data_IF_882052443552
#
_entry.id   IF_882052443552
#
_cell.length_a   1.000
_cell.length_b   1.000
_cell.length_c   1.000
_cell.angle_alpha   90.00
_cell.angle_beta   90.00
_cell.angle_gamma   90.00
#
_symmetry.space_group_name_H-M   'P 1'
#
loop_
_entity.id
_entity.type
_entity.pdbx_description
1 polymer ?
#
# COMPACT_ATOMS: atom_id res chain seq x y z
N UNK A 1 0.87 18.87 -23.70
CA UNK A 1 0.81 19.26 -22.27
C UNK A 1 1.49 19.77 -21.97
N UNK A 2 1.94 21.18 -21.50
CA UNK A 2 3.16 21.69 -20.43
C UNK A 2 3.40 20.40 -19.49
N UNK A 3 4.79 20.16 -19.06
CA UNK A 3 4.70 19.31 -18.17
C UNK A 3 4.45 19.54 -16.57
N UNK A 4 3.80 19.02 -15.67
CA UNK A 4 2.81 19.48 -14.41
C UNK A 4 4.41 19.51 -13.67
N UNK A 5 4.12 20.96 -12.95
CA UNK A 5 5.45 21.16 -12.01
C UNK A 5 5.65 20.22 -11.14
N UNK A 6 4.40 19.74 -10.52
CA UNK A 6 4.77 18.68 -9.53
C UNK A 6 5.08 17.49 -10.03
N UNK A 7 4.95 17.01 -10.93
CA UNK A 7 6.03 16.23 -11.99
C UNK A 7 7.70 16.37 -12.20
N UNK A 8 7.64 17.90 -12.34
CA UNK A 8 8.75 17.94 -12.15
C UNK A 8 9.59 18.29 -10.97
N UNK A 9 8.81 18.56 -10.03
CA UNK A 9 8.87 18.20 -8.22
C UNK A 9 9.16 16.71 -8.03
N UNK A 10 8.61 16.53 -8.16
CA UNK A 10 8.72 15.04 -8.06
C UNK A 10 9.85 14.26 -9.13
N UNK A 11 10.13 14.36 -9.77
CA UNK A 11 11.10 14.52 -10.78
C UNK A 11 12.54 14.85 -10.60
N UNK A 12 12.95 15.97 -10.03
CA UNK A 12 14.06 16.33 -8.88
C UNK A 12 14.57 15.17 -7.53
N UNK A 13 13.24 14.87 -7.00
CA UNK A 13 12.83 13.72 -5.92
C UNK A 13 13.64 12.46 -6.08
N UNK A 14 13.48 12.28 -7.30
CA UNK A 14 13.52 10.58 -8.19
C UNK A 14 15.45 10.60 -8.09
N UNK A 15 16.30 10.77 -7.22
CA UNK A 15 17.15 10.50 -7.32
C UNK A 15 17.95 9.22 -7.32
N UNK A 16 16.97 8.19 -7.72
CA UNK A 16 17.75 6.63 -7.51
C UNK A 16 16.46 6.18 -8.90
N UNK A 17 17.45 5.37 -8.91
CA UNK A 17 16.67 3.93 -10.53
C UNK A 17 16.13 3.16 -10.28
N UNK A 18 15.05 2.60 -10.20
CA UNK A 18 14.86 1.36 -9.87
C UNK A 18 15.34 0.30 -11.39
N UNK A 19 15.25 -0.74 -11.04
CA UNK A 19 15.72 -2.17 -12.03
C UNK A 19 16.97 -2.19 -12.25
N UNK A 20 18.13 -1.63 -11.63
CA UNK A 20 19.38 -1.25 -12.16
C UNK A 20 20.17 -3.14 -12.50
N UNK A 21 19.28 -4.05 -11.53
CA UNK A 21 20.28 -5.33 -11.95
C UNK A 21 19.01 -5.75 -12.63
N UNK A 22 18.36 -5.42 -13.57
CA UNK A 22 17.83 -5.54 -14.44
C UNK A 22 16.42 -6.63 -14.25
N UNK A 23 15.97 -7.91 -14.66
CA UNK A 23 14.32 -8.31 -14.74
C UNK A 23 14.57 -9.29 -13.44
N UNK A 24 15.82 -10.24 -13.55
CA UNK A 24 15.78 -10.82 -12.11
C UNK A 24 16.51 -12.23 -13.24
N UNK A 25 16.41 -13.26 -12.23
CA UNK A 25 16.76 -14.71 -12.86
C UNK A 25 15.57 -14.99 -13.56
N UNK A 26 15.74 -15.64 -14.72
CA UNK A 26 14.83 -15.98 -15.61
C UNK A 26 14.09 -17.36 -14.92
N UNK A 27 14.91 -18.04 -14.15
CA UNK A 27 13.96 -19.46 -13.13
C UNK A 27 13.40 -19.28 -12.33
N UNK A 28 13.37 -18.03 -11.63
CA UNK A 28 12.87 -17.26 -10.71
C UNK A 28 11.66 -16.87 -11.23
N UNK A 29 11.48 -16.10 -12.40
CA UNK A 29 10.15 -15.61 -12.96
C UNK A 29 9.76 -16.45 -13.35
N UNK A 30 10.12 -17.52 -13.85
CA UNK A 30 8.92 -18.62 -14.33
C UNK A 30 8.21 -19.29 -13.50
N UNK A 31 9.02 -19.64 -12.07
CA UNK A 31 8.25 -20.45 -11.11
C UNK A 31 7.51 -18.65 -10.12
N UNK A 32 7.88 -17.42 -10.33
CA UNK A 32 6.80 -16.80 -9.89
C UNK A 32 5.39 -16.44 -10.86
N UNK A 33 5.29 -16.68 -12.16
CA UNK A 33 4.47 -16.22 -13.04
C UNK A 33 3.43 -17.70 -12.91
N UNK A 34 4.48 -19.14 -12.81
CA UNK A 34 3.75 -20.31 -12.41
C UNK A 34 2.80 -20.32 -11.15
N UNK A 35 3.40 -19.59 -10.01
CA UNK A 35 2.48 -19.90 -8.65
C UNK A 35 1.77 -18.55 -8.31
N UNK A 36 1.99 -17.01 -9.70
CA UNK A 36 0.76 -16.52 -9.45
C UNK A 36 -0.80 -16.78 -9.90
N UNK A 37 -1.06 -17.81 -10.87
CA UNK A 37 -1.50 -18.35 -11.09
C UNK A 37 -2.46 -19.22 -9.92
N UNK A 38 -2.26 -19.75 -8.89
CA UNK A 38 -2.36 -20.06 -7.88
C UNK A 38 -3.04 -18.88 -7.04
N UNK A 39 -2.18 -18.17 -6.56
CA UNK A 39 -2.95 -16.75 -6.08
C UNK A 39 -3.75 -15.89 -6.41
N UNK A 40 -3.79 -16.01 -7.99
CA UNK A 40 -4.86 -15.05 -8.47
C UNK A 40 -6.20 -15.72 -8.44
N UNK A 41 -6.30 -17.31 -7.86
CA UNK A 41 -7.19 -18.07 -7.32
C UNK A 41 -7.66 -18.01 -5.96
N UNK A 42 -8.70 -17.08 -5.37
CA UNK A 42 -9.03 -16.90 -4.12
C UNK A 42 -9.38 -18.19 -3.81
N UNK A 43 -9.79 -19.60 -4.15
CA UNK A 43 -9.88 -20.34 -2.83
C UNK A 43 -8.58 -21.20 -2.99
N UNK A 44 -7.86 -21.41 -3.67
CA UNK A 44 -6.42 -21.95 -3.84
C UNK A 44 -5.69 -21.09 -3.28
N UNK A 45 -5.59 -19.96 -3.03
CA UNK A 45 -4.71 -19.19 -2.23
C UNK A 45 -4.96 -19.03 -0.95
N UNK A 46 -6.39 -18.47 -0.20
CA UNK A 46 -6.73 -18.93 1.35
C UNK A 46 -6.75 -20.42 2.07
N UNK A 47 -6.28 -20.62 1.00
CA UNK A 47 -5.73 -22.25 1.31
C UNK A 47 -4.37 -22.51 1.56
N UNK A 48 -3.46 -21.42 0.86
CA UNK A 48 -2.17 -21.55 1.63
C UNK A 48 -1.50 -21.05 2.88
N UNK A 49 -2.16 -20.54 3.81
CA UNK A 49 -1.87 -20.10 4.97
C UNK A 49 -2.96 -20.84 5.49
N UNK A 50 -2.65 -22.04 6.34
CA UNK A 50 -3.16 -22.48 7.49
C UNK A 50 -3.35 -21.32 9.13
N UNK A 51 -4.80 -21.74 9.60
CA UNK A 51 -5.16 -20.94 10.39
C UNK A 51 -4.61 -20.70 11.57
N UNK A 52 -3.80 -21.68 11.64
CA UNK A 52 -2.81 -21.86 13.23
C UNK A 52 -1.32 -21.23 12.85
N UNK A 53 -1.03 -20.75 11.51
CA UNK A 53 -0.04 -20.11 11.25
C UNK A 53 0.82 -19.77 12.19
N UNK A 54 2.40 -19.90 12.77
CA UNK A 54 3.24 -19.40 13.89
C UNK A 54 3.46 -18.16 13.78
N UNK A 55 3.22 -17.60 14.66
CA UNK A 55 3.14 -15.99 14.86
C UNK A 55 3.91 -15.76 16.18
N UNK A 56 5.39 -14.84 16.29
CA UNK A 56 5.58 -14.42 17.24
C UNK A 56 5.67 -12.79 17.90
N UNK A 57 4.99 -13.37 18.73
CA UNK A 57 5.29 -11.52 19.52
C UNK A 57 6.22 -11.40 20.85
N UNK A 58 7.21 -10.56 19.54
CA UNK A 58 8.36 -10.50 20.37
C UNK A 58 8.96 -9.80 21.16
N UNK A 59 7.71 -8.22 21.28
CA UNK A 59 8.11 -7.66 22.03
C UNK A 59 6.42 -6.74 23.33
N UNK A 60 5.68 -6.23 24.29
CA UNK A 60 5.03 -5.66 24.40
C UNK A 60 5.34 -4.43 25.67
N UNK A 61 4.72 -3.48 24.76
CA UNK A 61 4.74 -2.45 25.99
C UNK A 61 3.50 -1.73 26.07
N UNK A 62 3.24 -1.16 27.19
CA UNK A 62 1.86 -0.48 27.85
C UNK A 62 2.32 0.87 27.71
N UNK A 63 1.80 1.85 26.90
CA UNK A 63 1.86 3.48 26.98
C UNK A 63 0.32 3.71 27.36
N UNK A 64 0.70 5.30 27.78
CA UNK A 64 -0.56 5.50 28.37
C UNK A 64 -1.29 5.57 27.81
N UNK A 65 -2.06 5.85 26.37
CA UNK A 65 -3.13 6.13 25.78
C UNK A 65 -3.18 4.60 24.85
N UNK A 66 -2.35 3.68 24.73
CA UNK A 66 -2.38 2.37 24.15
C UNK A 66 -1.73 1.24 24.47
N UNK A 67 -1.89 -0.45 23.74
CA UNK A 67 -0.80 -1.24 24.11
C UNK A 67 -0.29 -1.44 22.69
N UNK A 68 1.44 -1.64 22.61
CA UNK A 68 1.95 -1.47 21.28
C UNK A 68 2.77 -2.96 21.16
N UNK A 69 2.42 -4.17 20.05
CA UNK A 69 3.03 -5.13 20.26
C UNK A 69 3.56 -5.06 19.19
N UNK A 70 5.17 -5.70 18.86
CA UNK A 70 5.67 -6.18 17.83
C UNK A 70 5.96 -7.71 17.50
N UNK A 71 5.80 -8.31 16.25
CA UNK A 71 5.77 -9.25 16.28
C UNK A 71 6.56 -9.55 14.63
N UNK A 72 6.69 -11.04 14.81
CA UNK A 72 7.45 -11.53 13.52
C UNK A 72 6.58 -12.86 12.89
N UNK A 73 7.04 -13.49 12.12
CA UNK A 73 6.75 -14.79 11.30
C UNK A 73 7.79 -14.67 10.80
N UNK A 74 7.70 -16.10 10.15
CA UNK A 74 8.33 -16.61 8.14
C UNK A 74 7.57 -16.06 7.21
N UNK A 75 7.89 -15.64 6.02
CA UNK A 75 6.86 -15.09 5.12
C UNK A 75 6.38 -16.36 4.73
N UNK A 76 4.86 -17.14 4.40
CA UNK A 76 4.63 -17.85 3.90
C UNK A 76 5.39 -17.87 1.92
N UNK A 77 5.55 -16.91 1.73
CA UNK A 77 5.68 -17.16 0.02
C UNK A 77 7.48 -17.45 0.17
N UNK A 78 8.37 -17.85 1.31
CA UNK A 78 9.20 -18.42 1.69
C UNK A 78 9.37 -19.70 1.28
N UNK A 79 8.23 -20.46 1.86
CA UNK A 79 8.00 -21.50 2.31
C UNK A 79 7.50 -22.31 0.83
N UNK A 80 6.73 -21.49 0.01
CA UNK A 80 6.34 -21.94 -1.39
C UNK A 80 7.59 -21.79 -2.59
N UNK A 81 8.51 -20.86 -1.93
CA UNK A 81 9.30 -20.30 -3.51
C UNK A 81 10.49 -19.94 -2.61
N UNK A 82 11.06 -21.22 -2.05
CA UNK A 82 12.53 -21.31 -1.83
C UNK A 82 13.69 -20.22 -2.51
N UNK A 83 14.54 -19.26 -1.53
CA UNK A 83 15.25 -18.90 -2.31
C UNK A 83 14.94 -17.75 -3.65
N UNK A 84 13.63 -17.60 -3.35
CA UNK A 84 13.37 -16.20 -3.75
C UNK A 84 12.87 -14.85 -3.12
N UNK A 85 12.39 -15.18 -1.96
CA UNK A 85 12.61 -13.80 -1.10
C UNK A 85 14.33 -13.76 -0.59
N UNK A 86 14.60 -12.49 -0.31
CA UNK A 86 15.97 -12.66 0.43
C UNK A 86 16.23 -12.90 1.44
N UNK A 87 16.75 -13.15 2.13
CA UNK A 87 16.68 -13.26 3.38
C UNK A 87 16.82 -12.58 4.63
N UNK A 88 17.39 -11.25 4.07
CA UNK A 88 16.84 -10.12 5.06
C UNK A 88 15.02 -10.07 5.47
N UNK A 89 14.89 -10.60 3.93
CA UNK A 89 13.40 -10.14 4.22
C UNK A 89 12.09 -11.16 4.64
N UNK A 90 12.76 -12.88 4.87
CA UNK A 90 12.00 -13.59 4.76
C UNK A 90 11.12 -14.06 6.33
N UNK A 91 11.87 -13.02 6.98
CA UNK A 91 10.85 -12.89 8.25
C UNK A 91 10.34 -11.28 8.14
N UNK A 92 8.51 -11.60 7.65
CA UNK A 92 7.45 -10.27 8.06
C UNK A 92 7.44 -9.87 9.84
N UNK A 93 7.92 -8.84 9.68
CA UNK A 93 7.80 -7.79 10.69
C UNK A 93 6.52 -6.88 11.11
N UNK A 94 5.97 -6.62 12.14
CA UNK A 94 4.84 -5.77 12.07
C UNK A 94 4.53 -5.57 13.57
N UNK A 95 3.94 -4.22 13.66
CA UNK A 95 3.80 -3.68 14.73
C UNK A 95 1.96 -3.45 15.15
N UNK A 96 1.62 -3.99 16.03
CA UNK A 96 0.16 -3.71 16.39
C UNK A 96 -0.15 -3.05 17.07
N UNK A 97 -1.29 -1.87 17.31
CA UNK A 97 -1.43 -0.82 18.35
C UNK A 97 -2.96 -1.61 18.55
N UNK A 98 -2.86 -1.31 19.94
CA UNK A 98 -4.61 -1.59 20.84
C UNK A 98 -4.48 -0.80 21.92
N UNK A 99 -6.14 -0.08 21.76
CA UNK A 99 -6.28 0.42 22.61
C UNK A 99 -6.41 -0.07 24.21
N UNK A 100 -6.47 0.42 25.17
CA UNK A 100 -6.37 -0.26 26.66
C UNK A 100 -7.54 -0.73 27.30
N UNK A 101 -8.41 -0.27 26.23
CA UNK A 101 -10.09 -0.59 26.78
C UNK A 101 -10.61 -0.82 25.26
N UNK A 102 -11.53 -1.84 25.23
CA UNK A 102 -12.38 -1.86 24.19
C UNK A 102 -13.96 -1.15 24.54
N UNK A 103 -14.42 -0.51 23.77
CA UNK A 103 -15.96 0.06 23.33
C UNK A 103 -16.87 -0.98 23.91
N UNK A 104 -16.58 -2.01 23.10
CA UNK A 104 -17.59 -3.27 23.59
C UNK A 104 -16.67 -3.92 23.03
N UNK A 105 -16.51 -5.03 24.67
CA UNK A 105 -15.55 -5.83 24.46
C UNK A 105 -15.66 -7.38 23.68
N UNK A 106 -17.19 -7.44 22.82
CA UNK A 106 -17.66 -8.23 21.87
C UNK A 106 -16.29 -8.06 20.32
N UNK A 107 -16.53 -6.71 20.48
CA UNK A 107 -16.27 -6.06 19.20
C UNK A 107 -14.41 -5.23 19.33
N UNK A 108 -13.66 -6.22 18.92
CA UNK A 108 -12.59 -5.23 19.01
C UNK A 108 -11.77 -4.82 17.37
N UNK A 109 -12.29 -3.99 17.04
CA UNK A 109 -12.19 -3.82 15.78
C UNK A 109 -10.62 -3.58 15.20
N UNK A 110 -10.46 -4.28 14.22
CA UNK A 110 -8.86 -3.67 13.74
C UNK A 110 -8.16 -3.88 11.98
N UNK A 111 -7.84 -3.06 11.79
CA UNK A 111 -6.93 -2.95 10.53
C UNK A 111 -5.93 -3.39 10.45
N UNK A 112 -5.63 -3.73 9.13
CA UNK A 112 -3.96 -3.99 8.88
C UNK A 112 -3.44 -2.98 7.81
N UNK A 113 -2.44 -2.05 8.34
CA UNK A 113 -2.07 -1.08 7.37
C UNK A 113 -1.07 -1.57 6.17
N UNK A 114 -1.10 -1.32 5.08
CA UNK A 114 0.21 -1.84 3.86
C UNK A 114 0.89 -0.06 3.82
N UNK A 115 2.20 -0.80 4.02
CA UNK A 115 2.82 0.95 3.45
C UNK A 115 2.86 0.96 1.78
N UNK A 116 2.51 2.31 1.32
CA UNK A 116 2.91 2.79 0.26
C UNK A 116 4.21 3.06 0.21
N UNK A 117 4.58 3.49 -1.38
CA UNK A 117 6.15 3.59 -1.52
C UNK A 117 7.01 4.26 -0.63
N UNK A 118 8.19 3.83 -0.22
CA UNK A 118 9.24 4.49 0.29
C UNK A 118 8.72 5.05 1.81
N UNK A 119 7.66 4.23 2.52
CA UNK A 119 6.90 4.09 3.86
C UNK A 119 7.67 3.09 4.74
N UNK A 120 8.71 3.39 4.89
CA UNK A 120 10.03 2.49 5.47
C UNK A 120 9.77 2.25 7.61
N UNK A 121 9.45 1.51 8.12
CA UNK A 121 9.50 1.09 9.09
C UNK A 121 7.43 1.49 9.81
N UNK A 122 7.44 1.74 10.98
CA UNK A 122 6.29 1.81 11.59
C UNK A 122 5.72 3.47 11.91
N UNK A 123 7.05 4.26 12.03
CA UNK A 123 6.28 5.44 12.66
C UNK A 123 5.13 6.01 11.76
N UNK A 124 5.73 6.68 10.78
CA UNK A 124 4.44 7.75 9.94
C UNK A 124 3.40 6.98 9.89
N UNK A 125 2.42 5.51 9.93
CA UNK A 125 1.94 5.08 9.41
C UNK A 125 0.90 4.57 11.10
N UNK A 126 2.04 4.71 12.20
CA UNK A 126 1.58 4.73 13.82
C UNK A 126 1.07 6.08 14.41
N UNK A 127 2.14 7.03 13.69
CA UNK A 127 1.40 8.33 14.24
C UNK A 127 0.58 9.09 13.80
N UNK A 128 0.36 9.47 12.24
CA UNK A 128 -0.27 9.77 11.49
C UNK A 128 -1.58 9.15 11.37
N UNK A 129 -1.98 7.82 11.25
CA UNK A 129 -2.74 6.99 10.93
C UNK A 129 -3.39 6.13 12.00
N UNK A 130 -3.13 5.57 12.55
CA UNK A 130 -3.21 4.25 13.35
C UNK A 130 -3.09 4.88 14.74
N UNK A 131 -2.87 5.92 15.25
CA UNK A 131 -2.81 6.78 16.94
C UNK A 131 -4.04 7.52 16.60
N UNK A 132 -4.51 8.47 15.58
CA UNK A 132 -5.69 9.34 15.65
C UNK A 132 -7.05 8.13 15.35
N UNK A 133 -6.72 7.01 14.39
CA UNK A 133 -8.24 6.35 14.12
C UNK A 133 -8.18 5.30 15.59
N UNK A 134 -7.31 5.21 16.27
CA UNK A 134 -7.23 4.87 17.92
C UNK A 134 -7.76 5.39 18.99
N UNK A 135 -7.63 6.77 18.62
CA UNK A 135 -8.40 7.79 19.90
C UNK A 135 -9.59 7.97 19.47
N UNK A 136 -10.10 8.18 17.77
CA UNK A 136 -11.84 8.52 17.67
C UNK A 136 -12.27 7.63 17.73
N UNK A 137 -11.99 6.65 17.39
CA UNK A 137 -13.00 4.80 16.78
C UNK A 137 -12.87 4.12 17.61
N UNK A 138 -11.80 4.08 18.25
CA UNK A 138 -11.19 2.83 19.06
C UNK A 138 -11.09 1.59 18.19
N UNK A 139 -10.62 1.72 17.15
CA UNK A 139 -9.77 0.82 16.44
C UNK A 139 -8.31 0.36 16.61
N UNK A 140 -8.32 -1.16 16.60
CA UNK A 140 -6.94 -1.47 16.32
C UNK A 140 -6.32 -0.72 14.91
N UNK A 141 -4.93 -1.45 15.09
CA UNK A 141 -4.18 -1.21 13.96
C UNK A 141 -2.85 -2.10 13.97
N UNK A 142 -2.64 -3.22 12.94
CA UNK A 142 -1.61 -3.91 12.23
C UNK A 142 -0.47 -3.12 11.10
N UNK A 143 0.63 -2.86 11.68
CA UNK A 143 1.27 -2.08 10.74
C UNK A 143 2.13 -3.15 10.26
N UNK A 144 2.23 -3.49 8.90
CA UNK A 144 3.24 -4.46 8.36
C UNK A 144 3.97 -4.15 7.37
N UNK A 145 5.76 -4.21 8.43
CA UNK A 145 7.04 -4.13 7.29
C UNK A 145 6.74 -5.14 5.83
N UNK A 146 6.80 -4.09 4.96
CA UNK A 146 7.14 -4.62 3.79
C UNK A 146 8.02 -5.27 3.06
N UNK A 147 8.28 -6.21 2.43
CA UNK A 147 9.60 -7.22 1.97
C UNK A 147 10.58 -5.79 1.46
N UNK A 148 11.74 -5.81 1.71
CA UNK A 148 12.52 -4.42 0.82
C UNK A 148 12.58 -3.31 1.49
N UNK A 149 11.95 -2.88 2.60
CA UNK A 149 12.00 -2.09 3.29
C UNK A 149 12.36 -1.77 4.83
N UNK A 150 12.99 -1.25 5.72
CA UNK A 150 13.31 -0.87 6.90
C UNK A 150 14.15 -2.31 7.42
N UNK A 151 13.55 -2.90 7.81
CA UNK A 151 14.61 -3.90 8.42
C UNK A 151 14.80 -5.05 7.50
N UNK A 152 13.59 -5.14 6.37
CA UNK A 152 13.57 -6.06 5.62
C UNK A 152 13.95 -5.82 4.37
N UNK A 153 15.24 -4.70 4.81
CA UNK A 153 15.62 -3.84 3.19
C UNK A 153 17.12 -4.87 2.88
N UNK A 154 17.34 -5.08 1.80
CA UNK A 154 18.92 -5.47 1.22
C UNK A 154 19.65 -4.08 1.22
N UNK A 155 20.98 -4.70 1.82
CA UNK A 155 21.88 -3.48 1.99
C UNK A 155 22.02 -2.37 1.09
N UNK A 156 22.11 -3.38 -0.61
CA UNK A 156 22.64 -2.53 -1.61
C UNK A 156 21.64 -2.00 -2.32
N UNK A 157 20.69 -2.40 -1.52
CA UNK A 157 19.37 -1.39 -2.03
C UNK A 157 19.16 0.09 -1.60
N UNK A 158 19.09 0.87 -2.31
CA UNK A 158 18.98 2.47 -1.91
C UNK A 158 17.73 3.31 -1.93
N UNK A 159 17.34 3.61 -1.07
CA UNK A 159 15.43 3.66 -0.59
C UNK A 159 14.89 2.18 -1.23
N UNK A 160 13.78 3.04 -1.62
CA UNK A 160 12.88 2.12 -2.06
C UNK A 160 12.97 1.38 -3.35
N UNK A 161 13.92 1.64 -3.95
CA UNK A 161 14.13 1.51 -5.32
C UNK A 161 14.33 0.05 -4.83
N UNK A 162 13.96 -1.18 -5.59
CA UNK A 162 13.85 -2.29 -6.14
C UNK A 162 15.03 -2.38 -6.92
N UNK A 163 15.64 -3.56 -7.24
CA UNK A 163 16.91 -4.07 -7.79
C UNK A 163 16.86 -5.15 -9.13
N UNK A 164 16.10 -5.52 -8.88
CA UNK A 164 14.76 -6.11 -9.88
C UNK A 164 13.94 -6.21 -10.49
N UNK A 165 13.21 -6.75 -11.24
CA UNK A 165 12.35 -6.31 -12.04
C UNK A 165 11.14 -7.37 -10.72
N UNK A 166 11.69 -8.65 -10.44
CA UNK A 166 11.51 -10.04 -9.93
C UNK A 166 10.94 -9.37 -8.83
N UNK A 167 11.68 -8.32 -7.96
CA UNK A 167 11.10 -8.23 -6.64
C UNK A 167 10.01 -7.96 -6.31
N UNK A 168 9.22 -6.66 -7.41
CA UNK A 168 7.95 -5.88 -7.23
C UNK A 168 7.06 -7.08 -6.96
N UNK A 169 7.08 -8.57 -7.81
CA UNK A 169 5.99 -9.67 -7.87
C UNK A 169 6.55 -10.79 -6.38
N UNK A 170 8.14 -10.74 -5.95
CA UNK A 170 8.28 -10.88 -4.69
C UNK A 170 7.44 -10.62 -3.68
N UNK A 171 7.61 -9.19 -3.77
CA UNK A 171 6.60 -8.04 -2.67
C UNK A 171 5.63 -8.18 -2.68
N UNK A 172 5.21 -8.37 -4.06
CA UNK A 172 3.36 -8.32 -4.30
C UNK A 172 2.81 -9.77 -3.08
N UNK A 173 3.40 -11.10 -3.67
CA UNK A 173 3.29 -12.14 -3.12
C UNK A 173 2.86 -12.49 -1.80
N UNK A 174 4.42 -11.51 -0.92
CA UNK A 174 4.61 -11.62 0.25
C UNK A 174 3.14 -11.02 1.10
N UNK A 175 3.49 -9.86 0.76
CA UNK A 175 1.92 -8.65 1.44
C UNK A 175 0.90 -9.75 1.27
N UNK A 176 0.36 -9.80 0.09
CA UNK A 176 -1.03 -10.81 0.05
C UNK A 176 -0.94 -11.89 1.03
N UNK A 177 0.10 -13.08 0.70
CA UNK A 177 0.31 -13.87 1.71
C UNK A 177 0.44 -13.61 3.86
N UNK A 178 0.79 -12.53 3.93
CA UNK A 178 1.40 -11.88 5.13
C UNK A 178 0.18 -11.46 5.68
N UNK A 179 -0.22 -10.84 4.87
CA UNK A 179 -2.22 -10.36 5.27
C UNK A 179 -2.72 -11.51 5.46
N UNK A 180 -3.09 -12.36 4.83
CA UNK A 180 -3.76 -13.53 5.08
C UNK A 180 -3.30 -14.29 6.62
N UNK A 181 -1.95 -14.37 7.14
CA UNK A 181 -1.63 -14.71 7.85
C UNK A 181 -1.70 -13.90 9.18
N UNK A 182 -1.92 -12.84 9.14
CA UNK A 182 -2.26 -11.89 10.38
C UNK A 182 -3.96 -11.69 10.52
N UNK A 183 -4.78 -11.63 9.09
CA UNK A 183 -5.70 -11.97 9.17
C UNK A 183 -6.76 -13.26 10.01
N UNK A 184 -5.83 -14.84 9.83
CA UNK A 184 -6.15 -15.66 10.27
C UNK A 184 -5.45 -15.52 11.96
N UNK A 185 -4.57 -15.06 12.29
CA UNK A 185 -4.21 -14.30 13.51
C UNK A 185 -5.12 -13.66 14.37
N UNK A 186 -5.75 -12.23 13.51
CA UNK A 186 -6.77 -11.76 14.31
C UNK A 186 -7.88 -12.63 14.75
N UNK A 187 -8.55 -13.19 13.94
CA UNK A 187 -9.87 -14.27 14.13
C UNK A 187 -9.58 -15.13 15.20
N UNK A 188 -8.30 -16.03 15.29
CA UNK A 188 -8.23 -16.83 16.54
C UNK A 188 -8.02 -15.90 17.66
N UNK A 189 -7.30 -15.15 17.63
CA UNK A 189 -7.41 -14.24 18.93
C UNK A 189 -8.52 -13.72 19.25
N UNK A 190 -9.64 -13.57 18.44
CA UNK A 190 -10.91 -12.57 19.00
C UNK A 190 -11.15 -11.29 18.38
N UNK A 191 -10.25 -10.92 17.31
CA UNK A 191 -10.38 -9.80 16.62
C UNK A 191 -11.30 -9.82 15.93
N UNK A 192 -12.36 -8.75 16.00
CA UNK A 192 -13.15 -8.46 14.62
C UNK A 192 -14.27 -7.22 15.09
N UNK A 193 -14.77 -6.62 13.78
CA UNK A 193 -14.79 -6.73 12.65
C UNK A 193 -13.10 -6.24 12.20
N UNK A 194 -12.95 -6.68 10.80
CA UNK A 194 -11.48 -6.95 9.97
C UNK A 194 -11.50 -5.84 9.30
N UNK A 195 -10.13 -5.06 9.22
CA UNK A 195 -10.42 -4.10 7.78
C UNK A 195 -8.32 -4.62 7.67
N UNK A 196 -8.94 -3.91 6.20
CA UNK A 196 -7.39 -3.59 5.54
C UNK A 196 -7.08 -2.61 4.90
N UNK A 197 -6.04 -1.69 4.50
CA UNK A 197 -6.27 -0.08 4.13
C UNK A 197 -4.76 -0.12 3.59
N UNK A 198 -4.48 0.56 2.77
CA UNK A 198 -3.00 1.42 2.33
C UNK A 198 -3.31 2.23 1.60
N UNK A 199 -2.19 2.81 1.13
CA UNK A 199 -1.99 4.10 0.12
C UNK A 199 -1.19 4.10 -0.68
N UNK A 200 -1.21 4.52 -2.00
CA UNK A 200 -1.06 4.27 -3.43
C UNK A 200 -0.46 2.72 -3.29
N UNK A 201 0.92 2.40 -3.45
CA UNK A 201 1.24 0.92 -4.32
C UNK A 201 0.74 -0.18 -2.73
N UNK A 202 0.53 0.82 -0.70
CA UNK A 202 -0.13 0.00 -0.34
C UNK A 202 -1.71 -0.36 -0.46
N UNK A 203 -2.46 0.41 -0.88
CA UNK A 203 -3.50 0.71 -1.31
C UNK A 203 -4.18 -0.28 -2.64
N UNK A 204 -3.02 -0.49 -3.70
CA UNK A 204 -2.85 -1.41 -4.64
C UNK A 204 -2.80 -2.94 -3.90
N UNK A 205 -1.92 -2.82 -2.77
CA UNK A 205 -1.65 -4.21 -2.35
C UNK A 205 -2.39 -4.69 -1.12
N UNK A 206 -3.38 -3.73 -0.79
CA UNK A 206 -5.38 -3.78 0.20
C UNK A 206 -5.85 -4.15 -0.30
N UNK A 207 -6.00 -3.82 -2.14
CA UNK A 207 -7.05 -4.91 -2.98
C UNK A 207 -6.66 -6.10 -3.15
N UNK A 208 -5.60 -6.64 -3.63
CA UNK A 208 -5.11 -7.59 -4.05
C UNK A 208 -4.94 -8.80 -2.67
N UNK A 209 -5.04 -8.52 -1.40
CA UNK A 209 -4.95 -9.36 -0.32
C UNK A 209 -6.13 -9.46 -0.15
N UNK A 210 -7.46 -8.23 0.02
CA UNK A 210 -8.70 -8.39 0.41
C UNK A 210 -9.63 -9.34 -0.61
N UNK A 211 -9.00 -9.17 -2.02
CA UNK A 211 -9.83 -10.23 -2.74
C UNK A 211 -9.36 -12.19 -2.67
N UNK A 212 -8.27 -12.24 -2.09
CA UNK A 212 -7.88 -13.75 -1.14
C UNK A 212 -8.48 -14.05 -0.03
N UNK A 213 -9.41 -12.90 0.89
CA UNK A 213 -9.72 -13.50 2.30
C UNK A 213 -11.15 -13.83 1.53
N UNK A 214 -11.38 -15.03 2.23
CA UNK A 214 -12.67 -15.30 1.77
C UNK A 214 -13.74 -15.15 3.22
N UNK A 215 -13.69 -14.22 3.82
CA UNK A 215 -14.91 -13.75 4.65
C UNK A 215 -15.10 -12.09 4.65
N UNK A 216 -16.20 -11.98 5.15
CA UNK A 216 -16.41 -9.85 4.93
C UNK A 216 -15.01 -9.55 5.80
N UNK A 217 -14.42 -8.58 5.27
CA UNK A 217 -13.25 -7.98 5.08
C UNK A 217 -13.82 -6.43 4.75
N UNK A 218 -13.57 -4.87 5.50
CA UNK A 218 -13.58 -3.97 4.44
C UNK A 218 -12.15 -2.94 4.37
N UNK A 219 -12.25 -2.93 3.44
CA UNK A 219 -11.20 -2.77 2.44
C UNK A 219 -11.38 -1.22 2.30
N UNK A 220 -10.69 -0.25 2.37
CA UNK A 220 -10.35 1.43 1.93
C UNK A 220 -9.24 1.33 1.70
N UNK A 221 -8.98 1.25 0.41
CA UNK A 221 -7.87 1.15 -0.86
C UNK A 221 -7.67 3.03 -1.22
N UNK A 222 -6.67 3.55 -0.43
CA UNK A 222 -6.15 5.38 -0.78
C UNK A 222 -5.07 5.11 -2.19
N UNK A 223 -5.76 6.07 -2.23
CA UNK A 223 -5.13 6.74 -3.62
C UNK A 223 -4.05 5.28 -4.83
N UNK A 224 -5.16 4.44 -4.51
CA UNK A 224 -4.99 2.94 -4.99
C UNK A 224 -5.01 3.27 -7.18
N UNK A 225 -4.53 2.40 -7.91
CA UNK A 225 -4.64 1.81 -8.81
C UNK A 225 -4.76 0.71 -9.15
N UNK A 226 -4.91 0.33 -10.39
CA UNK A 226 -5.36 -0.97 -10.80
C UNK A 226 -4.50 -1.87 -11.01
N UNK A 227 -3.69 -1.25 -12.07
CA UNK A 227 -2.32 -2.01 -12.47
C UNK A 227 -1.10 -1.20 -12.13
N UNK A 228 0.33 -1.70 -11.58
CA UNK A 228 2.05 -1.49 -11.37
C UNK A 228 1.95 -1.14 -12.89
N UNK A 229 1.65 -1.75 -13.90
CA UNK A 229 1.63 -1.46 -15.54
C UNK A 229 2.64 0.35 -15.71
N UNK A 230 0.83 0.53 -15.87
CA UNK A 230 1.11 2.14 -16.13
C UNK A 230 1.94 3.31 -14.83
N UNK A 231 1.98 3.02 -13.64
CA UNK A 231 3.08 3.71 -12.86
C UNK A 231 5.05 3.19 -13.60
N UNK A 232 4.61 2.50 -14.03
CA UNK A 232 6.44 2.11 -14.49
C UNK A 232 6.71 2.42 -15.57
N UNK A 233 5.74 1.90 -16.91
CA UNK A 233 5.66 2.14 -18.28
C UNK A 233 5.48 3.88 -18.54
N UNK A 234 4.58 4.51 -17.84
CA UNK A 234 4.09 5.68 -18.01
C UNK A 234 4.26 7.01 -17.02
N UNK A 235 4.62 8.31 -17.91
CA UNK A 235 4.47 9.48 -16.72
C UNK A 235 5.99 9.70 -16.18
N UNK A 236 5.84 9.89 -14.81
CA UNK A 236 7.34 10.41 -14.03
C UNK A 236 8.18 9.28 -13.71
N UNK A 237 7.27 8.35 -13.16
CA UNK A 237 8.56 7.15 -12.69
C UNK A 237 8.57 6.65 -13.72
N UNK A 238 8.47 6.36 -14.98
CA UNK A 238 9.09 5.49 -15.79
C UNK A 238 10.52 5.86 -16.48
N UNK A 239 10.85 7.51 -15.77
CA UNK A 239 12.37 7.72 -16.28
C UNK A 239 13.03 7.26 -15.01
N UNK A 240 12.74 6.96 -14.19
CA UNK A 240 13.58 5.96 -12.76
C UNK A 240 13.62 4.81 -13.48
N UNK A 241 13.05 4.23 -14.56
CA UNK A 241 13.47 2.71 -14.66
C UNK A 241 15.15 2.59 -15.69
N UNK A 242 15.56 1.67 -15.15
CA UNK A 242 16.74 1.58 -15.85
C UNK A 242 16.61 0.62 -17.33
N UNK A 243 15.53 1.51 -18.25
CA UNK A 243 15.42 0.76 -19.58
C UNK A 243 16.70 0.48 -20.30
N UNK A 244 17.24 0.77 -20.22
CA UNK A 244 18.47 0.32 -20.91
C UNK A 244 18.95 -1.03 -20.79
N UNK A 245 18.77 -1.35 -19.24
CA UNK A 245 19.03 -2.20 -18.97
C UNK A 245 18.42 -4.01 -19.06
N UNK A 246 17.08 -3.45 -18.88
CA UNK A 246 16.01 -4.06 -18.95
C UNK A 246 16.48 -4.44 -20.63
N UNK A 247 16.25 -3.59 -21.60
CA UNK A 247 15.97 -3.71 -22.89
C UNK A 247 17.30 -5.00 -23.41
N UNK A 248 18.81 -4.33 -23.18
CA UNK A 248 19.98 -5.25 -23.20
C UNK A 248 19.55 -6.22 -22.76
N UNK A 249 19.34 -6.77 -21.39
CA UNK A 249 19.04 -8.04 -21.30
C UNK A 249 18.11 -8.70 -22.05
N UNK A 250 16.79 -8.01 -22.30
CA UNK A 250 15.83 -9.11 -22.86
C UNK A 250 16.19 -9.38 -24.60
N UNK A 251 17.80 -8.46 -25.25
CA UNK A 251 17.97 -9.01 -26.66
C UNK A 251 18.93 -9.44 -26.58
N UNK A 252 19.72 -9.95 -25.55
CA UNK A 252 21.37 -10.27 -25.49
C UNK A 252 21.06 -12.01 -25.11
N UNK A 253 19.86 -12.26 -24.46
CA UNK A 253 19.22 -13.73 -24.54
C UNK A 253 18.09 -14.56 -25.08
N UNK A 254 17.87 -15.35 -26.16
CA UNK A 254 16.95 -15.67 -26.63
C UNK A 254 16.57 -16.17 -26.30
N UNK A 255 16.84 -17.17 -25.01
CA UNK A 255 15.66 -17.68 -23.89
C UNK A 255 14.69 -16.91 -23.30
N UNK A 256 15.82 -16.17 -22.95
CA UNK A 256 15.06 -15.04 -22.10
C UNK A 256 13.82 -14.41 -22.98
N UNK A 257 14.43 -13.39 -23.72
CA UNK A 257 13.02 -12.98 -24.67
C UNK A 257 11.80 -14.26 -25.21
N UNK A 258 12.26 -15.31 -25.84
CA UNK A 258 11.27 -16.51 -26.25
C UNK A 258 10.31 -16.71 -24.42
N UNK A 259 10.68 -16.94 -23.49
CA UNK A 259 10.17 -17.33 -21.95
C UNK A 259 9.36 -16.29 -21.80
N UNK A 260 9.90 -14.97 -21.41
CA UNK A 260 9.33 -14.20 -21.12
C UNK A 260 8.09 -13.27 -21.86
N UNK A 261 8.42 -13.44 -23.40
CA UNK A 261 7.20 -12.95 -24.50
C UNK A 261 5.84 -14.10 -24.50
N UNK A 262 6.32 -15.54 -24.51
CA UNK A 262 5.21 -16.77 -23.65
C UNK A 262 4.31 -16.56 -22.29
N UNK A 263 5.33 -15.93 -21.20
CA UNK A 263 4.82 -15.86 -19.98
C UNK A 263 4.05 -14.39 -19.83
N UNK A 264 4.08 -13.52 -20.49
CA UNK A 264 3.33 -12.30 -20.53
C UNK A 264 2.45 -12.17 -21.24
N UNK A 265 1.60 -12.92 -21.33
CA UNK A 265 0.03 -12.79 -22.23
C UNK A 265 -0.43 -11.58 -21.51
N UNK A 266 -0.75 -10.32 -22.29
CA UNK A 266 -1.39 -8.72 -22.09
C UNK A 266 -2.82 -9.91 -22.13
N UNK A 267 -3.67 -9.80 -20.87
CA UNK A 267 -4.79 -9.57 -20.80
C UNK A 267 -5.55 -8.46 -20.42
N UNK A 268 -5.35 -8.18 -21.73
CA UNK A 268 -6.43 -6.89 -22.07
C UNK A 268 -7.95 -7.26 -21.97
N UNK A 269 -8.15 -8.49 -21.60
CA UNK A 269 -9.51 -9.13 -20.90
C UNK A 269 -9.59 -8.16 -19.80
N UNK A 270 -9.04 -7.43 -18.42
CA UNK A 270 -9.37 -7.46 -17.69
C UNK A 270 -9.97 -5.96 -17.73
N UNK A 271 -9.08 -5.17 -18.20
CA UNK A 271 -9.27 -3.50 -18.38
C UNK A 271 -11.04 -3.96 -19.29
N UNK A 272 -11.25 -4.60 -20.14
CA UNK A 272 -12.58 -4.57 -20.99
C UNK A 272 -13.86 -5.35 -20.21
N UNK A 273 -13.39 -6.07 -19.23
CA UNK A 273 -14.35 -6.49 -18.15
C UNK A 273 -14.70 -5.30 -17.28
N UNK A 274 -13.64 -4.50 -16.64
CA UNK A 274 -13.91 -3.66 -15.77
C UNK A 274 -14.80 -2.78 -16.55
N UNK A 275 -14.48 -2.45 -17.90
CA UNK A 275 -15.46 -1.49 -18.66
C UNK A 275 -16.50 -2.01 -18.62
N UNK A 276 -16.75 -3.37 -19.19
CA UNK A 276 -18.08 -4.16 -19.11
C UNK A 276 -18.93 -3.93 -18.14
N UNK A 277 -18.22 -4.12 -16.82
CA UNK A 277 -18.66 -4.25 -15.46
C UNK A 277 -19.32 -2.87 -15.42
N UNK A 278 -19.10 -1.75 -15.74
CA UNK A 278 -19.42 -0.44 -15.54
C UNK A 278 -20.61 -0.05 -16.71
N UNK A 279 -20.32 -0.56 -17.51
CA UNK A 279 -21.39 -0.32 -18.53
C UNK A 279 -22.71 -0.83 -18.58
N UNK A 280 -22.46 -2.28 -17.54
CA UNK A 280 -23.63 -3.12 -17.33
C UNK A 280 -23.98 -3.21 -15.51
N UNK A 281 -23.39 -2.07 -15.04
CA UNK A 281 -23.32 -2.28 -13.91
C UNK A 281 -24.42 -2.85 -12.82
N UNK A 282 -26.15 -2.30 -13.21
CA UNK A 282 -27.16 -3.35 -12.72
C UNK A 282 -26.82 -4.35 -13.26
N UNK A 283 -27.06 -5.29 -13.85
CA UNK A 283 -27.03 -6.43 -14.42
C UNK A 283 -26.03 -7.06 -13.71
N UNK A 284 -24.56 -7.06 -13.70
CA UNK A 284 -23.25 -7.39 -13.91
C UNK A 284 -23.12 -7.59 -11.97
N UNK A 285 -24.30 -6.09 -11.12
CA UNK A 285 -24.31 -6.61 -9.48
C UNK A 285 -25.22 -7.70 -9.37
N UNK A 286 -26.24 -8.02 -10.43
CA UNK A 286 -27.23 -9.04 -10.04
C UNK A 286 -26.74 -10.55 -10.09
N UNK A 287 -25.69 -10.36 -11.52
CA UNK A 287 -25.22 -11.74 -11.43
C UNK A 287 -24.35 -11.94 -10.56
N UNK A 288 -23.25 -11.05 -10.08
CA UNK A 288 -22.48 -10.93 -9.41
C UNK A 288 -23.30 -11.75 -7.72
N UNK A 289 -24.29 -11.20 -7.34
CA UNK A 289 -25.25 -12.13 -6.63
C UNK A 289 -26.02 -13.33 -6.26
N UNK A 290 -25.82 -13.76 -7.46
CA UNK A 290 -26.37 -15.40 -7.88
C UNK A 290 -25.14 -15.95 -7.42
N UNK A 291 -24.42 -15.51 -8.45
CA UNK A 291 -22.62 -16.26 -8.18
C UNK A 291 -22.16 -16.19 -6.41
N UNK A 292 -22.63 -15.41 -5.72
CA UNK A 292 -22.13 -15.28 -4.09
C UNK A 292 -23.08 -16.38 -3.98
N UNK A 293 -24.62 -16.11 -3.73
CA UNK A 293 -25.28 -17.13 -3.13
C UNK A 293 -25.34 -18.41 -3.82
N UNK A 294 -25.11 -18.68 -5.05
CA UNK A 294 -24.58 -20.46 -5.40
C UNK A 294 -23.57 -20.80 -4.82
N UNK A 295 -21.75 -19.77 -4.51
CA UNK A 295 -21.05 -20.49 -3.58
C UNK A 295 -21.56 -20.62 -2.34
N UNK A 296 -22.47 -20.23 -1.93
CA UNK A 296 -22.88 -19.92 0.14
C UNK A 296 -23.52 -21.29 -0.33
N UNK A 297 -24.62 -22.25 -1.22
CA UNK A 297 -25.08 -22.89 -1.71
C UNK A 297 -24.11 -24.23 -1.38
N UNK A 298 -22.75 -24.05 -1.71
CA UNK A 298 -21.35 -25.12 -2.11
C UNK A 298 -20.87 -25.15 -1.10
N UNK A 299 -20.71 -23.87 0.31
CA UNK A 299 -20.26 -24.18 1.46
C UNK A 299 -20.67 -24.19 2.73
N UNK A 300 -22.27 -24.43 2.85
CA UNK A 300 -22.78 -24.99 4.29
C UNK A 300 -23.99 -25.66 4.25
N UNK A 301 -23.84 -26.85 4.67
CA UNK A 301 -24.82 -27.68 5.37
C UNK A 301 -25.48 -27.11 6.43
N UNK A 302 -26.41 -26.63 7.19
CA UNK A 302 -27.16 -26.37 7.73
C UNK A 302 -27.15 -26.17 9.40
N UNK A 303 -27.33 -24.65 9.88
CA UNK A 303 -28.84 -24.68 10.29
C UNK A 303 -29.00 -23.23 10.57
N UNK A 304 -30.14 -22.81 9.93
CA UNK A 304 -30.93 -22.08 10.66
C UNK A 304 -31.26 -20.21 10.37
N UNK A 305 -32.92 -20.14 9.89
CA UNK A 305 -33.25 -18.43 10.12
C UNK A 305 -33.20 -17.78 11.60
N UNK A 306 -32.57 -16.90 10.59
CA UNK A 306 -33.53 -15.51 10.99
C UNK A 306 -32.33 -14.71 10.96
N UNK A 307 -32.22 -13.92 10.07
CA UNK A 307 -31.76 -12.46 9.49
C UNK A 307 -32.69 -11.67 8.61
N UNK A 308 -33.40 -11.02 9.09
CA UNK A 308 -34.53 -9.79 8.22
C UNK A 308 -33.63 -8.84 7.49
N UNK A 309 -33.47 -8.87 6.59
CA UNK A 309 -32.59 -8.09 5.68
C UNK A 309 -33.59 -7.14 4.98
N UNK A 310 -34.33 -6.26 5.73
CA UNK A 310 -34.93 -5.35 5.41
C UNK A 310 -34.27 -3.92 4.77
N UNK A 311 -34.30 -3.88 2.87
CA UNK A 311 -33.38 -2.77 2.74
C UNK A 311 -34.30 -1.87 2.73
N UNK A 312 -34.11 -0.96 3.41
CA UNK A 312 -34.47 0.66 3.44
C UNK A 312 -34.20 1.58 2.32
N UNK A 313 -35.02 1.14 1.20
CA UNK A 313 -34.78 2.24 0.19
C UNK A 313 -35.43 4.04 0.83
N UNK A 314 -34.50 4.33 1.15
CA UNK A 314 -34.73 5.83 1.69
C UNK A 314 -34.73 7.21 0.37
N UNK A 315 -35.54 7.24 -0.14
CA UNK A 315 -35.86 8.23 -1.07
C UNK A 315 -35.77 9.46 -0.63
N UNK A 316 -34.84 9.95 -0.92
CA UNK A 316 -34.42 11.74 0.11
C UNK A 316 -35.78 12.71 -0.64
N UNK A 317 -36.32 13.29 0.61
CA UNK A 317 -36.91 14.19 -0.01
C UNK A 317 -36.27 15.80 0.35
N UNK A 318 -36.17 16.36 -0.21
CA UNK A 318 -35.81 17.90 -0.10
C UNK A 318 -35.70 18.22 1.63
N UNK A 319 -35.40 18.82 2.18
CA UNK A 319 -35.67 19.91 3.21
C UNK A 319 -34.63 20.72 3.97
N UNK A 320 -33.99 21.72 3.99
CA UNK A 320 -33.03 22.36 5.01
C UNK A 320 -31.32 22.20 5.56
N UNK A 321 -30.84 22.60 4.95
CA UNK A 321 -29.39 22.98 5.62
C UNK A 321 -29.39 23.71 6.49
N UNK A 322 -29.53 23.38 7.50
CA UNK A 322 -28.89 24.01 8.64
C UNK A 322 -27.39 23.58 9.43
N UNK A 323 -26.53 24.74 8.92
CA UNK A 323 -25.08 24.52 9.10
C UNK A 323 -24.68 24.22 10.39
N UNK A 324 -24.42 23.21 10.92
CA UNK A 324 -22.91 22.91 12.20
C UNK A 324 -22.02 23.04 11.64
N UNK A 325 -21.36 23.89 11.57
CA UNK A 325 -19.64 23.92 11.03
C UNK A 325 -19.26 23.04 12.12
N UNK A 326 -18.20 22.20 11.69
CA UNK A 326 -17.29 21.55 12.44
C UNK A 326 -16.29 22.74 12.47
N UNK A 327 -15.64 23.20 13.73
CA UNK A 327 -14.67 23.66 13.75
C UNK A 327 -13.63 23.29 13.85
N UNK A 328 -12.32 23.13 12.50
CA UNK A 328 -11.28 22.93 12.00
C UNK A 328 -10.51 24.09 13.08
N UNK A 329 -9.45 23.58 13.85
CA UNK A 329 -8.72 24.97 14.10
C UNK A 329 -7.72 25.42 12.92
N UNK A 330 -7.57 26.83 12.72
CA UNK A 330 -7.32 27.21 11.46
C UNK A 330 -5.80 27.97 11.86
N UNK A 331 -4.92 26.93 11.78
CA UNK A 331 -3.94 27.73 12.09
C UNK A 331 -2.87 27.67 11.18
N UNK A 332 -2.19 28.64 10.48
CA UNK A 332 -1.72 28.88 9.57
C UNK A 332 -0.58 28.74 9.48
N UNK A 333 0.56 27.39 9.71
CA UNK A 333 1.74 27.01 9.97
C UNK A 333 2.71 27.60 9.29
N UNK A 334 2.07 27.55 7.76
CA UNK A 334 3.01 27.84 6.96
C UNK A 334 3.19 29.56 6.96
N UNK A 335 2.41 30.17 7.50
CA UNK A 335 2.41 31.67 6.99
C UNK A 335 2.05 32.18 5.72
N UNK A 336 0.86 31.59 5.20
CA UNK A 336 0.63 31.93 4.01
C UNK A 336 -0.28 33.80 3.86
N UNK A 337 0.08 34.33 2.69
CA UNK A 337 -0.75 35.45 2.80
C UNK A 337 -1.73 34.98 3.26
N UNK A 338 -3.04 35.72 3.80
CA UNK A 338 -4.57 36.02 4.29
C UNK A 338 -5.46 35.49 2.83
N UNK A 339 -5.48 36.43 1.68
CA UNK A 339 -5.61 35.90 -0.09
C UNK A 339 -5.68 34.55 -0.10
N UNK A 340 -4.19 33.71 0.18
CA UNK A 340 -4.21 32.49 -0.56
C UNK A 340 -4.49 31.85 0.84
N UNK A 341 -4.47 31.83 2.03
CA UNK A 341 -4.89 31.08 2.83
C UNK A 341 -6.36 30.66 2.85
N UNK A 342 -7.16 31.94 3.10
CA UNK A 342 -8.75 32.18 2.48
C UNK A 342 -9.52 31.03 1.40
N UNK A 343 -8.36 31.28 0.09
CA UNK A 343 -8.87 30.61 -0.81
C UNK A 343 -8.18 28.92 -0.45
N UNK A 344 -7.27 28.73 -0.31
CA UNK A 344 -7.24 27.23 -0.01
C UNK A 344 -8.19 27.17 1.00
N UNK A 345 -8.96 27.41 1.86
CA UNK A 345 -9.73 26.63 2.81
C UNK A 345 -11.15 27.09 2.57
N UNK A 346 -11.53 27.49 1.71
CA UNK A 346 -12.19 27.44 0.83
C UNK A 346 -13.27 26.22 -0.07
N UNK A 347 -14.44 26.24 0.28
CA UNK A 347 -14.93 24.83 -0.32
C UNK A 347 -15.46 25.32 -1.65
N UNK A 348 -15.32 25.92 -2.06
CA UNK A 348 -15.36 26.14 -3.74
C UNK A 348 -13.99 25.88 -4.63
N UNK A 349 -14.55 24.74 -5.95
CA UNK A 349 -13.20 24.65 -6.68
C UNK A 349 -12.60 25.77 -7.52
N UNK A 350 -11.25 26.11 -7.16
CA UNK A 350 -10.68 27.36 -7.39
C UNK A 350 -9.12 26.48 -8.19
N UNK A 351 -8.95 27.59 -8.79
CA UNK A 351 -7.73 27.88 -9.62
C UNK A 351 -6.82 28.60 -9.02
N UNK A 352 -5.76 28.53 -8.44
CA UNK A 352 -4.80 29.41 -7.60
C UNK A 352 -4.15 29.71 -9.12
N UNK A 353 -3.60 31.59 -8.56
CA UNK A 353 -2.87 32.30 -9.43
C UNK A 353 -0.70 31.97 -9.76
N UNK A 354 -0.78 32.39 -10.82
CA UNK A 354 0.55 31.60 -10.56
C UNK A 354 1.55 32.44 -9.38
N UNK A 355 1.62 33.74 -8.73
CA UNK A 355 1.81 34.25 -7.76
C UNK A 355 1.89 33.27 -6.19
N UNK A 356 0.38 33.39 -6.05
CA UNK A 356 -0.18 32.55 -5.00
C UNK A 356 0.57 30.98 -5.16
N UNK A 357 0.80 29.95 -6.00
CA UNK A 357 1.53 29.26 -6.25
C UNK A 357 3.00 29.48 -6.02
N UNK A 358 3.75 30.38 -6.61
CA UNK A 358 5.27 30.61 -5.66
C UNK A 358 4.85 31.15 -4.75
N UNK A 359 4.34 31.89 -3.65
CA UNK A 359 4.13 32.25 -2.35
C UNK A 359 4.45 30.56 -1.62
N UNK A 360 3.22 29.95 -2.20
CA UNK A 360 3.12 28.44 -1.61
C UNK A 360 4.44 27.84 -1.30
N UNK A 361 5.11 27.93 -2.80
CA UNK A 361 6.03 26.83 -2.72
C UNK A 361 7.59 27.52 -2.19
N UNK A 362 7.69 28.72 -2.10
CA UNK A 362 8.96 29.47 -0.80
C UNK A 362 8.25 29.07 0.36
N UNK A 363 6.90 29.01 0.99
CA UNK A 363 7.04 28.43 2.18
C UNK A 363 7.19 27.64 2.66
N UNK A 364 6.87 26.71 1.77
CA UNK A 364 7.31 25.32 2.18
C UNK A 364 8.31 25.23 2.04
N UNK A 365 9.15 25.38 0.61
CA UNK A 365 10.55 25.28 0.88
C UNK A 365 11.53 26.20 2.25
N UNK A 366 11.00 27.11 3.33
CA UNK A 366 11.02 27.25 4.07
C UNK A 366 10.97 26.47 5.40
N UNK A 367 9.81 25.81 5.00
CA UNK A 367 9.61 25.09 6.15
C UNK A 367 10.15 23.91 6.30
N UNK A 368 10.51 23.34 5.38
CA UNK A 368 11.19 22.51 4.76
C UNK A 368 12.98 22.63 5.17
N UNK A 369 13.47 23.72 4.88
CA UNK A 369 14.64 24.06 5.22
C UNK A 369 14.80 24.24 6.39
N UNK A 370 13.55 24.48 7.42
CA UNK A 370 13.95 25.16 9.08
C UNK A 370 13.91 23.19 9.61
N UNK A 371 13.23 22.49 9.16
CA UNK A 371 12.73 21.08 9.69
C UNK A 371 14.26 19.92 9.54
N UNK A 372 15.08 20.67 7.92
CA UNK A 372 16.29 19.37 8.00
C UNK A 372 16.83 20.42 8.64
N UNK A 373 17.19 21.62 9.18
CA UNK A 373 18.26 22.42 10.18
C UNK A 373 18.10 21.71 11.63
N UNK A 374 16.95 21.75 11.83
CA UNK A 374 16.52 20.80 13.38
C UNK A 374 16.95 19.67 13.16
N UNK A 375 17.10 19.07 12.37
CA UNK A 375 17.34 17.48 11.91
C UNK A 375 18.62 17.56 12.39
N UNK A 376 19.46 18.35 11.36
CA UNK A 376 21.24 18.73 12.00
C UNK A 376 22.03 19.51 12.89
N UNK A 377 21.04 20.18 13.53
CA UNK A 377 21.50 20.36 14.73
C UNK A 377 21.24 19.14 15.76
N UNK A 378 20.02 18.25 15.60
CA UNK A 378 19.88 17.14 16.70
C UNK A 378 21.11 15.95 16.17
N UNK A 379 21.94 16.07 14.91
CA UNK A 379 22.31 14.51 14.79
C UNK A 379 24.04 15.27 14.85
N UNK A 380 24.57 16.37 15.18
CA UNK A 380 26.17 16.96 14.96
C UNK A 380 27.14 15.73 15.52
N UNK A 381 27.60 14.64 15.94
CA UNK A 381 28.48 13.85 15.76
C UNK A 381 29.31 14.05 14.82
N UNK A 382 30.87 14.49 14.46
CA UNK A 382 31.67 14.92 13.78
C UNK A 382 32.33 13.72 12.42
N UNK A 383 32.36 13.56 11.44
CA UNK A 383 33.52 13.54 10.26
C UNK A 383 33.89 13.92 9.47
N UNK A 384 34.94 14.27 8.62
CA UNK A 384 35.52 15.13 8.07
C UNK A 384 35.25 15.00 6.58
N UNK A 385 35.69 15.72 5.56
CA UNK A 385 35.24 16.09 4.26
C UNK A 385 35.79 15.37 3.06
N UNK A 386 35.07 13.89 2.39
CA UNK A 386 35.79 13.49 1.37
C UNK A 386 35.16 14.24 0.15
N UNK A 387 36.70 14.65 -0.64
CA UNK A 387 36.56 15.24 -2.02
C UNK A 387 35.95 15.06 -2.67
N UNK A 388 35.43 15.72 -3.90
CA UNK A 388 34.59 15.65 -5.19
C UNK A 388 35.61 15.12 -6.36
N UNK A 389 34.85 14.59 -6.85
CA UNK A 389 35.07 13.95 -8.56
C UNK A 389 34.65 14.89 -9.50
N UNK A 390 35.60 15.14 -10.86
CA UNK A 390 35.13 15.70 -11.41
C UNK A 390 34.30 15.56 -12.09
N UNK A 391 33.55 16.44 -13.26
CA UNK A 391 32.58 16.46 -14.25
C UNK A 391 33.79 15.71 -15.42
N UNK A 392 32.87 14.96 -16.35
CA UNK A 392 33.23 14.60 -17.31
C UNK A 392 32.05 14.64 -18.29
N UNK A 393 32.11 15.67 -18.90
CA UNK A 393 31.31 16.04 -20.22
C UNK A 393 31.50 14.86 -21.32
N UNK A 394 30.74 13.62 -21.76
CA UNK A 394 30.71 13.60 -23.25
C UNK A 394 29.43 13.44 -23.49
N UNK A 395 29.41 13.94 -25.05
CA UNK A 395 28.29 14.39 -26.04
C UNK A 395 26.98 13.03 -25.96
#
# INVERSE_FOLDING_TARGET
>A
MPPSRLDGLYRSLLLTKFFCKGWGKPENLERLFAFRKIISNRAACSQLVPRDYPVEITKEEIHSDCKILEGKFISPLEIYMPGLVPDVAQNAHFQILLPLKWNDERYKPICIHLAGTGDHYYWKRRNLIAKPLLKEANLGAIILENPFYGLRKPKEQRASSLQNVSDIFVMGGCLVLESLVLLNWCERNGYGPLGITGLSMGGHMASLAATNWPKPLVLVPCLSWSTASSVFTEGVMSHSISWDVLETQYFADGNFRERLSKMVTVVDDAFVAGKHFIQNFNQSVEELRQDIDETSDLVCGDPSTDVNLTVIRETTPEHEQKKNLIHINRSNALNLSEPLLNKLLSNVRCELTQEEIDELNVKIHLALKRHNEELQAEGGGLLPPRAAPRRCYWR
#
